data_IF_250477671439
#
_entry.id   IF_250477671439
#
_cell.length_a   1.000
_cell.length_b   1.000
_cell.length_c   1.000
_cell.angle_alpha   90.00
_cell.angle_beta   90.00
_cell.angle_gamma   90.00
#
_symmetry.space_group_name_H-M   'P 1'
#
loop_
_entity.id
_entity.type
_entity.pdbx_description
1 polymer ?
#
# COMPACT_ATOMS: atom_id res chain seq x y z
N UNK A 1 -55.38 43.40 -31.64
CA UNK A 1 -55.22 42.65 -29.82
C UNK A 1 -54.09 41.19 -29.78
N UNK A 2 -52.46 41.38 -30.64
CA UNK A 2 -52.07 40.55 -30.71
C UNK A 2 -50.76 40.19 -30.01
N UNK A 3 -50.47 41.59 -29.07
CA UNK A 3 -49.22 41.56 -28.59
C UNK A 3 -49.37 41.26 -27.29
N UNK A 4 -50.35 40.55 -26.53
CA UNK A 4 -50.21 40.28 -25.05
C UNK A 4 -49.63 38.89 -25.04
N UNK A 5 -50.62 38.14 -25.67
CA UNK A 5 -50.43 36.47 -26.36
C UNK A 5 -49.20 35.89 -26.30
N UNK A 6 -47.92 36.92 -27.01
CA UNK A 6 -46.83 36.48 -27.69
C UNK A 6 -45.92 36.57 -25.98
N UNK A 7 -46.07 37.88 -25.30
CA UNK A 7 -45.43 38.20 -24.41
C UNK A 7 -45.16 37.03 -23.39
N UNK A 8 -45.74 36.53 -23.13
CA UNK A 8 -45.90 35.51 -21.86
C UNK A 8 -44.99 34.05 -22.29
N UNK A 9 -45.60 33.91 -23.86
CA UNK A 9 -44.79 32.59 -24.51
C UNK A 9 -43.49 32.84 -24.48
N UNK A 10 -43.33 33.91 -24.61
CA UNK A 10 -41.59 34.47 -24.23
C UNK A 10 -41.11 33.88 -23.01
N UNK A 11 -41.75 34.65 -22.10
CA UNK A 11 -41.25 34.13 -20.87
C UNK A 11 -41.30 32.75 -20.47
N UNK A 12 -42.07 32.06 -20.39
CA UNK A 12 -41.78 30.73 -20.57
C UNK A 12 -40.86 30.13 -20.96
N UNK A 13 -40.86 30.72 -22.61
CA UNK A 13 -39.30 30.10 -23.23
C UNK A 13 -38.45 30.05 -22.45
N UNK A 14 -38.22 31.24 -22.07
CA UNK A 14 -37.05 31.66 -21.32
C UNK A 14 -36.57 31.20 -20.07
N UNK A 15 -37.64 30.92 -19.30
CA UNK A 15 -38.16 30.15 -18.15
C UNK A 15 -37.27 28.87 -18.31
N UNK A 16 -37.82 27.86 -19.36
CA UNK A 16 -38.02 26.61 -20.03
C UNK A 16 -36.23 26.54 -20.16
N UNK A 17 -35.64 27.90 -20.65
CA UNK A 17 -33.95 27.59 -21.13
C UNK A 17 -33.42 27.85 -20.14
N UNK A 18 -33.56 28.93 -18.92
CA UNK A 18 -32.79 28.84 -17.73
C UNK A 18 -32.93 27.68 -16.59
N UNK A 19 -34.50 27.26 -16.87
CA UNK A 19 -34.11 26.06 -16.15
C UNK A 19 -33.72 25.17 -16.66
N UNK A 20 -33.32 24.36 -17.96
CA UNK A 20 -32.63 23.64 -18.22
C UNK A 20 -30.87 23.77 -18.43
N UNK A 21 -30.77 25.43 -18.98
CA UNK A 21 -29.13 25.41 -18.22
C UNK A 21 -29.03 24.91 -16.45
N UNK A 22 -30.05 25.44 -15.69
CA UNK A 22 -29.87 25.39 -14.66
C UNK A 22 -29.71 23.57 -13.93
N UNK A 23 -30.46 22.59 -14.40
CA UNK A 23 -30.32 21.23 -14.73
C UNK A 23 -29.28 21.02 -15.03
N UNK A 24 -28.55 21.55 -16.43
CA UNK A 24 -27.14 21.31 -16.72
C UNK A 24 -26.01 21.70 -16.21
N UNK A 25 -26.17 22.57 -15.22
CA UNK A 25 -25.36 23.22 -14.05
C UNK A 25 -25.21 22.25 -12.68
N UNK A 26 -26.23 21.76 -12.64
CA UNK A 26 -26.71 21.03 -11.69
C UNK A 26 -25.94 19.50 -11.74
N UNK A 27 -26.22 18.53 -12.93
CA UNK A 27 -25.94 17.90 -13.75
C UNK A 27 -23.97 17.64 -14.04
N UNK A 28 -23.64 18.76 -14.14
CA UNK A 28 -22.09 18.93 -14.52
C UNK A 28 -21.35 19.19 -12.63
N UNK A 29 -21.99 19.88 -11.95
CA UNK A 29 -21.76 19.60 -10.53
C UNK A 29 -21.78 18.43 -9.72
N UNK A 30 -22.66 17.43 -10.16
CA UNK A 30 -22.38 15.45 -9.76
C UNK A 30 -21.37 14.94 -10.52
N UNK A 31 -21.68 15.25 -11.87
CA UNK A 31 -21.29 14.23 -13.15
C UNK A 31 -19.69 14.68 -13.34
N UNK A 32 -18.81 15.74 -12.77
CA UNK A 32 -17.49 16.06 -13.16
C UNK A 32 -16.51 15.15 -12.64
N UNK A 33 -15.65 14.81 -13.31
CA UNK A 33 -14.66 13.69 -12.40
C UNK A 33 -14.09 14.29 -11.35
N UNK A 34 -14.35 15.24 -10.48
CA UNK A 34 -14.27 15.53 -9.26
C UNK A 34 -15.36 16.31 -8.54
N UNK A 35 -16.54 15.94 -8.68
CA UNK A 35 -17.49 16.79 -7.84
C UNK A 35 -17.82 16.08 -6.47
N UNK A 36 -18.72 16.80 -6.04
CA UNK A 36 -18.21 16.39 -4.58
C UNK A 36 -18.53 15.25 -3.78
N UNK A 37 -19.32 14.02 -4.51
CA UNK A 37 -18.87 12.59 -3.91
C UNK A 37 -17.19 11.94 -4.00
N UNK A 38 -16.57 12.84 -4.78
CA UNK A 38 -15.02 12.48 -4.96
C UNK A 38 -14.36 12.98 -3.66
N UNK A 39 -14.26 14.08 -2.97
CA UNK A 39 -14.12 15.07 -2.41
C UNK A 39 -14.67 14.40 -0.70
N UNK A 40 -15.42 13.90 -0.60
CA UNK A 40 -16.26 12.95 0.12
C UNK A 40 -14.82 11.53 0.26
N UNK A 41 -14.87 10.56 -0.81
CA UNK A 41 -14.01 9.69 -0.66
C UNK A 41 -12.92 9.69 -0.45
N UNK A 42 -12.51 10.97 -1.04
CA UNK A 42 -10.58 10.84 -0.63
C UNK A 42 -10.11 11.65 0.80
N UNK A 43 -11.51 11.45 2.09
CA UNK A 43 -11.26 11.62 2.98
C UNK A 43 -10.87 9.88 3.81
N UNK A 44 -11.78 9.38 3.02
CA UNK A 44 -11.69 7.65 3.58
C UNK A 44 -10.26 7.29 3.26
N UNK A 45 -9.98 7.68 2.04
CA UNK A 45 -8.66 6.65 1.49
C UNK A 45 -7.72 7.17 2.57
N UNK A 46 -7.45 8.21 2.68
CA UNK A 46 -6.48 8.46 3.68
C UNK A 46 -6.41 8.52 5.50
N UNK A 47 -7.36 8.04 6.16
CA UNK A 47 -7.89 7.31 7.02
C UNK A 47 -7.10 5.86 7.20
N UNK A 48 -7.74 5.24 6.13
CA UNK A 48 -7.33 3.73 6.07
C UNK A 48 -6.19 3.84 5.79
N UNK A 49 -4.82 4.21 4.67
CA UNK A 49 -3.73 3.87 4.67
C UNK A 49 -2.89 4.76 5.89
N UNK A 50 -3.51 5.94 6.56
CA UNK A 50 -2.72 6.25 7.49
C UNK A 50 -2.65 5.13 8.86
N UNK A 51 -3.85 4.25 9.00
CA UNK A 51 -4.01 3.37 10.22
C UNK A 51 -3.44 2.17 9.92
N UNK A 52 -3.34 1.85 8.52
CA UNK A 52 -2.87 0.39 7.68
C UNK A 52 -1.31 0.82 8.43
N UNK A 53 -0.64 1.83 7.75
CA UNK A 53 0.74 2.52 8.77
C UNK A 53 0.95 2.32 10.13
N UNK A 54 0.20 2.74 10.79
CA UNK A 54 0.67 2.57 11.97
C UNK A 54 0.33 1.46 12.77
N UNK A 55 -0.70 0.22 12.29
CA UNK A 55 -0.74 -1.11 12.61
C UNK A 55 0.52 -1.79 12.47
N UNK A 56 1.13 -1.29 10.80
CA UNK A 56 2.40 -1.89 10.61
C UNK A 56 3.62 -1.62 11.33
N UNK A 57 3.47 -0.42 11.60
CA UNK A 57 4.57 -0.02 12.74
C UNK A 57 4.39 -0.32 13.56
N UNK A 58 3.82 -0.64 14.32
CA UNK A 58 3.26 -1.51 15.94
C UNK A 58 3.94 -3.18 15.61
N UNK A 59 3.26 -3.68 14.58
CA UNK A 59 3.81 -4.91 14.41
C UNK A 59 5.12 -5.39 14.10
N UNK A 60 5.74 -4.32 13.22
CA UNK A 60 7.47 -4.28 13.30
C UNK A 60 7.99 -3.97 14.46
N UNK A 61 8.04 -2.98 15.36
CA UNK A 61 8.05 -2.83 16.62
C UNK A 61 7.91 -4.21 17.89
N UNK A 62 7.17 -4.71 17.64
CA UNK A 62 6.28 -6.30 18.22
C UNK A 62 7.32 -6.96 17.90
N UNK A 63 7.60 -7.70 16.58
CA UNK A 63 8.60 -8.17 16.03
C UNK A 63 10.18 -8.06 16.05
N UNK A 64 10.24 -6.27 16.09
CA UNK A 64 11.78 -5.95 16.61
C UNK A 64 12.28 -6.74 17.84
N UNK A 65 11.17 -6.44 19.01
CA UNK A 65 11.67 -6.73 20.51
C UNK A 65 11.29 -7.93 20.67
N UNK A 66 10.45 -8.92 19.86
CA UNK A 66 10.64 -10.73 19.48
C UNK A 66 11.69 -11.01 19.06
N UNK A 67 12.17 -10.78 18.24
CA UNK A 67 13.78 -10.72 17.51
C UNK A 67 14.84 -10.46 18.46
N UNK A 68 15.18 -9.13 19.26
CA UNK A 68 16.05 -8.93 20.34
C UNK A 68 15.99 -10.01 21.58
N UNK A 69 14.31 -10.29 21.80
CA UNK A 69 13.94 -10.86 23.36
C UNK A 69 14.94 -12.46 22.58
N UNK A 70 14.94 -12.85 21.38
CA UNK A 70 15.39 -14.32 21.05
C UNK A 70 16.55 -14.33 20.86
N UNK A 71 17.24 -12.73 20.06
CA UNK A 71 18.90 -13.00 19.88
C UNK A 71 19.81 -12.50 21.29
N UNK A 72 18.87 -12.08 22.49
CA UNK A 72 20.21 -11.29 23.32
C UNK A 72 20.75 -12.06 24.05
N UNK A 73 20.63 -13.11 24.12
CA UNK A 73 21.91 -14.38 24.30
C UNK A 73 23.34 -13.98 23.09
N UNK A 74 24.40 -13.67 23.21
CA UNK A 74 25.39 -13.91 22.51
C UNK A 74 25.79 -15.11 21.37
N UNK A 75 25.67 -16.10 22.23
CA UNK A 75 25.57 -17.59 22.44
C UNK A 75 25.13 -17.75 20.98
N UNK A 76 23.44 -17.54 21.53
CA UNK A 76 22.34 -17.57 19.98
C UNK A 76 22.56 -16.94 19.06
N UNK A 77 22.96 -15.86 18.58
CA UNK A 77 23.46 -15.23 17.48
C UNK A 77 25.15 -16.53 16.82
N UNK A 78 25.74 -16.28 17.63
CA UNK A 78 26.97 -16.74 17.46
C UNK A 78 26.55 -18.45 16.73
N UNK A 79 25.93 -19.00 17.23
CA UNK A 79 25.35 -19.86 17.21
C UNK A 79 24.66 -20.23 15.38
N UNK A 80 24.05 -19.24 15.45
CA UNK A 80 23.31 -19.04 13.68
C UNK A 80 24.35 -18.81 13.07
N UNK A 81 24.56 -17.72 13.59
CA UNK A 81 25.66 -17.55 12.30
C UNK A 81 26.49 -18.57 11.86
N UNK A 82 27.57 -19.49 12.81
CA UNK A 82 28.44 -20.56 12.63
C UNK A 82 27.53 -21.85 11.93
N UNK A 83 26.26 -22.13 12.18
CA UNK A 83 25.51 -23.45 11.92
C UNK A 83 24.95 -22.80 10.83
N UNK A 84 23.82 -21.83 10.50
CA UNK A 84 23.07 -22.13 9.85
C UNK A 84 23.29 -21.17 8.55
N UNK A 85 24.05 -19.52 8.65
CA UNK A 85 24.66 -19.38 7.91
C UNK A 85 25.89 -19.16 7.37
N UNK A 86 26.59 -20.05 7.92
CA UNK A 86 28.24 -20.49 7.93
C UNK A 86 29.13 -19.35 7.77
N UNK A 87 28.64 -18.18 8.61
CA UNK A 87 29.66 -16.94 8.88
C UNK A 87 30.81 -16.88 9.35
N UNK A 88 32.02 -16.54 9.51
CA UNK A 88 33.00 -16.47 10.53
C UNK A 88 33.97 -15.31 10.49
N UNK A 89 34.40 -14.78 11.40
CA UNK A 89 34.76 -13.95 12.06
C UNK A 89 35.66 -13.29 11.30
N UNK A 90 36.63 -11.97 10.65
CA UNK A 90 37.79 -11.81 10.09
C UNK A 90 38.83 -12.40 11.07
N UNK A 91 39.68 -13.37 10.34
CA UNK A 91 40.96 -14.11 10.78
C UNK A 91 40.45 -15.34 11.10
N UNK A 92 39.32 -15.87 11.04
CA UNK A 92 38.91 -17.35 11.53
C UNK A 92 39.40 -18.31 9.78
N UNK A 93 39.65 -19.55 10.43
CA UNK A 93 40.51 -20.40 9.43
C UNK A 93 39.00 -21.31 9.06
N UNK A 94 38.78 -21.11 7.93
CA UNK A 94 37.43 -22.71 7.16
C UNK A 94 38.49 -23.71 7.14
N UNK A 95 37.51 -24.73 8.15
CA UNK A 95 38.05 -26.15 7.67
C UNK A 95 36.97 -27.07 6.86
N UNK A 96 37.04 -27.53 5.43
CA UNK A 96 36.07 -28.40 4.99
C UNK A 96 36.64 -30.05 5.29
N UNK A 97 35.45 -30.69 5.39
CA UNK A 97 35.87 -31.82 5.50
C UNK A 97 35.43 -32.53 4.46
N UNK A 98 36.50 -32.85 3.71
CA UNK A 98 36.10 -33.89 2.29
C UNK A 98 36.65 -35.21 3.26
N UNK A 99 35.08 -35.96 2.83
CA UNK A 99 35.43 -37.42 2.96
C UNK A 99 36.52 -38.34 2.28
N UNK A 100 37.38 -38.81 2.76
CA UNK A 100 38.69 -39.14 1.92
C UNK A 100 37.72 -40.35 1.15
N UNK A 101 37.73 -40.09 -0.60
CA UNK A 101 37.51 -41.32 -1.41
C UNK A 101 38.34 -42.60 -0.96
N UNK A 102 37.29 -43.22 -0.29
CA UNK A 102 37.90 -44.55 -0.43
C UNK A 102 38.66 -45.16 -2.02
N UNK A 103 39.94 -44.94 -2.18
CA UNK A 103 40.53 -45.26 -3.42
C UNK A 103 40.49 -47.12 -3.34
N UNK A 104 39.43 -47.49 -4.06
CA UNK A 104 39.19 -48.92 -4.31
C UNK A 104 40.80 -49.42 -4.83
N UNK A 105 41.25 -50.83 -3.73
CA UNK A 105 42.39 -51.65 -4.23
C UNK A 105 42.66 -52.01 -5.89
N UNK A 106 43.74 -51.90 -6.48
CA UNK A 106 43.42 -51.73 -7.64
C UNK A 106 43.66 -53.46 -7.57
N UNK A 107 42.99 -54.44 -8.17
CA UNK A 107 43.10 -56.04 -8.22
C UNK A 107 44.14 -56.37 -9.48
N UNK A 108 44.83 -57.01 -8.99
CA UNK A 108 46.41 -57.32 -10.30
C UNK A 108 46.02 -57.96 -11.66
#
# INVERSE_FOLDING_TARGET
>A
MNGFMTENFRYQKIFLLCLGFFLLLILMAVFHENGILNAYHLEQGQLKIKSEIDDLRLNNEKLRLEITALKSDPYEIEKIAREKLNLAKPGDHVYHIVQAQKSLPLSP
#
